data_IF_284669511631
#
_entry.id   IF_284669511631
#
_cell.length_a   1.000
_cell.length_b   1.000
_cell.length_c   1.000
_cell.angle_alpha   90.00
_cell.angle_beta   90.00
_cell.angle_gamma   90.00
#
_symmetry.space_group_name_H-M   'P 1'
#
loop_
_entity.id
_entity.type
_entity.pdbx_description
1 polymer ?
#
# COMPACT_ATOMS: atom_id res chain seq x y z
N UNK A 1 21.39 85.74 35.49
CA UNK A 1 21.82 85.78 34.15
C UNK A 1 20.92 84.55 33.49
N UNK A 2 20.57 84.45 32.69
CA UNK A 2 19.84 83.31 31.74
C UNK A 2 20.94 82.36 31.30
N UNK A 3 20.70 81.29 30.57
CA UNK A 3 21.45 80.53 29.48
C UNK A 3 21.20 79.33 29.56
N UNK A 4 19.49 78.77 29.54
CA UNK A 4 19.41 77.96 27.90
C UNK A 4 20.99 76.48 27.58
N UNK A 5 20.37 74.95 27.29
CA UNK A 5 19.42 74.88 26.53
C UNK A 5 19.67 73.62 26.09
N UNK A 6 18.18 72.90 26.63
CA UNK A 6 19.26 71.41 25.23
C UNK A 6 18.11 70.19 25.95
N UNK A 7 16.85 69.81 26.14
CA UNK A 7 15.89 69.10 25.34
C UNK A 7 16.06 67.96 25.55
N UNK A 8 15.08 66.90 25.48
CA UNK A 8 14.24 65.71 24.96
C UNK A 8 14.47 64.72 26.08
N UNK A 9 12.95 64.07 26.53
CA UNK A 9 12.77 62.59 26.94
C UNK A 9 12.93 62.22 28.18
N UNK A 10 12.33 61.86 29.06
CA UNK A 10 11.77 60.90 29.48
C UNK A 10 10.22 61.02 30.37
N UNK A 11 8.76 61.03 29.43
CA UNK A 11 7.94 60.89 30.02
C UNK A 11 7.34 59.14 29.98
N UNK A 12 8.27 58.78 31.31
CA UNK A 12 8.17 57.53 31.08
C UNK A 12 8.62 56.52 32.35
N UNK A 13 8.64 57.05 33.45
CA UNK A 13 9.46 56.33 34.67
C UNK A 13 7.88 54.92 35.36
N UNK A 14 7.12 55.02 34.87
CA UNK A 14 6.12 54.55 35.59
C UNK A 14 5.90 53.28 35.46
N UNK A 15 6.39 52.60 34.76
CA UNK A 15 5.92 50.99 34.02
C UNK A 15 7.39 50.14 33.43
N UNK A 16 8.73 50.13 34.37
CA UNK A 16 9.19 49.00 34.49
C UNK A 16 9.39 48.11 35.81
N UNK A 17 8.25 47.37 35.85
CA UNK A 17 7.69 45.98 36.39
C UNK A 17 7.42 45.16 35.50
N UNK A 18 7.77 44.77 34.24
CA UNK A 18 7.80 44.32 33.40
C UNK A 18 8.92 43.70 32.80
N UNK A 19 9.69 42.44 33.17
CA UNK A 19 10.81 42.12 31.84
C UNK A 19 11.64 41.04 33.07
N UNK A 20 11.31 40.35 33.58
CA UNK A 20 11.36 38.70 33.72
C UNK A 20 9.99 38.13 33.35
N UNK A 21 9.68 37.06 32.34
CA UNK A 21 8.72 36.07 32.12
C UNK A 21 10.11 34.99 32.68
N UNK A 22 10.20 34.36 33.58
CA UNK A 22 10.25 32.86 33.96
C UNK A 22 9.98 32.07 33.16
N UNK A 23 9.27 32.31 31.70
CA UNK A 23 9.30 31.45 30.73
C UNK A 23 10.08 30.36 31.42
N UNK A 24 9.47 29.43 32.00
CA UNK A 24 10.07 28.14 31.86
C UNK A 24 9.66 27.99 30.24
N UNK A 25 10.68 27.78 29.50
CA UNK A 25 11.00 26.98 28.11
C UNK A 25 10.09 25.84 28.28
N UNK A 26 9.03 25.02 28.19
CA UNK A 26 8.80 24.07 28.27
C UNK A 26 9.21 24.00 26.73
N UNK A 27 10.16 22.88 26.75
CA UNK A 27 10.46 22.00 25.57
C UNK A 27 9.28 21.41 24.79
N UNK A 28 8.50 21.77 24.09
CA UNK A 28 7.58 21.03 23.78
C UNK A 28 8.01 20.25 22.48
N UNK A 29 8.94 18.65 23.35
CA UNK A 29 9.09 17.97 22.52
C UNK A 29 8.01 17.25 21.48
N UNK A 30 7.86 17.67 20.42
CA UNK A 30 7.01 17.69 19.53
C UNK A 30 7.83 16.07 19.14
N UNK A 31 8.06 15.42 19.37
CA UNK A 31 7.76 14.29 19.02
C UNK A 31 6.72 13.73 18.75
N UNK A 32 6.01 14.15 17.00
CA UNK A 32 5.16 13.02 16.34
C UNK A 32 5.45 11.50 16.46
N UNK A 33 5.16 11.25 17.88
CA UNK A 33 5.31 10.16 18.23
C UNK A 33 4.06 9.63 17.40
N UNK A 34 4.45 8.63 16.62
CA UNK A 34 3.32 8.30 15.66
C UNK A 34 2.98 6.94 16.21
N UNK A 35 1.60 7.30 16.89
CA UNK A 35 0.64 5.86 17.52
C UNK A 35 1.05 4.61 17.44
N UNK A 36 1.77 3.60 18.04
CA UNK A 36 2.22 2.51 17.70
C UNK A 36 1.13 1.81 18.11
N UNK A 37 0.63 0.42 17.79
CA UNK A 37 -0.41 -0.59 18.32
C UNK A 37 0.15 -1.72 19.33
N UNK A 38 -0.36 -1.84 20.44
CA UNK A 38 0.25 -2.68 21.58
C UNK A 38 -1.00 -4.26 21.56
N UNK A 39 -2.64 -4.01 20.51
CA UNK A 39 -2.92 -4.69 20.72
C UNK A 39 -3.20 -5.37 19.44
N UNK A 40 -4.07 -6.41 19.53
CA UNK A 40 -4.46 -6.81 18.39
C UNK A 40 -6.15 -6.60 17.53
N UNK A 41 -6.11 -5.51 16.91
CA UNK A 41 -7.21 -4.99 16.27
C UNK A 41 -7.36 -5.70 15.39
N UNK A 42 -8.96 -5.91 14.84
CA UNK A 42 -9.67 -6.54 13.93
C UNK A 42 -10.66 -5.62 13.02
N UNK A 43 -10.58 -4.25 12.70
CA UNK A 43 -12.05 -3.26 12.45
C UNK A 43 -11.43 -2.73 11.15
N UNK A 44 -12.52 -2.57 10.25
CA UNK A 44 -12.42 -2.08 8.70
C UNK A 44 -11.32 -3.35 7.93
N UNK A 45 -12.31 -4.61 8.18
CA UNK A 45 -11.59 -5.80 7.50
C UNK A 45 -11.64 -5.41 5.76
N UNK A 46 -12.76 -4.87 5.69
CA UNK A 46 -12.77 -4.68 4.05
C UNK A 46 -12.43 -3.16 3.43
N UNK A 47 -11.98 -2.53 4.23
CA UNK A 47 -11.28 -1.10 3.37
C UNK A 47 -9.69 -0.91 3.37
N UNK A 48 -9.75 -0.73 2.25
CA UNK A 48 -8.67 -0.94 2.04
C UNK A 48 -7.22 0.41 2.98
N UNK A 49 -8.07 1.67 2.97
CA UNK A 49 -7.80 2.57 3.27
C UNK A 49 -7.41 2.90 4.91
N UNK A 50 -8.37 2.06 5.67
CA UNK A 50 -8.67 2.31 6.98
C UNK A 50 -8.80 0.67 7.69
N UNK A 51 -8.28 -0.77 6.95
CA UNK A 51 -8.01 -1.66 7.32
C UNK A 51 -6.78 -1.68 9.08
N UNK A 52 -7.15 -2.04 9.93
CA UNK A 52 -5.98 -2.53 11.12
C UNK A 52 -6.62 -3.86 11.61
N UNK A 53 -5.84 -4.61 11.17
CA UNK A 53 -5.61 -6.17 11.50
C UNK A 53 -4.24 -6.57 12.35
N UNK A 54 -4.60 -7.36 13.40
CA UNK A 54 -3.24 -7.18 14.10
C UNK A 54 -2.86 -5.87 14.91
N UNK A 55 -1.51 -6.19 14.75
CA UNK A 55 -0.93 -4.84 15.12
C UNK A 55 -0.22 -4.56 14.18
N UNK A 56 0.43 -4.75 12.86
CA UNK A 56 1.31 -4.33 11.79
C UNK A 56 0.19 -4.13 11.02
N UNK A 57 -0.78 -4.95 10.52
CA UNK A 57 -1.29 -4.55 8.86
C UNK A 57 -2.30 -3.42 8.91
N UNK A 58 -1.56 -2.69 8.30
CA UNK A 58 -2.40 -1.11 8.16
C UNK A 58 -1.55 0.07 7.51
N UNK A 59 -2.74 0.61 6.91
CA UNK A 59 -1.46 2.14 6.14
C UNK A 59 -1.41 3.36 7.12
N UNK A 60 -0.54 3.56 7.13
CA UNK A 60 0.07 4.25 8.36
C UNK A 60 0.46 3.97 9.73
N UNK A 61 0.02 2.58 9.87
CA UNK A 61 -0.33 2.21 11.41
C UNK A 61 0.68 0.31 11.53
N UNK A 62 1.15 0.83 12.27
CA UNK A 62 2.08 -0.36 12.60
C UNK A 62 2.44 -0.49 14.35
N UNK A 63 2.82 -1.78 14.74
CA UNK A 63 3.11 -1.96 16.17
C UNK A 63 4.07 -1.60 17.02
N UNK A 64 4.34 -1.47 18.16
CA UNK A 64 5.21 -0.68 19.12
C UNK A 64 6.55 -2.15 18.81
N UNK A 65 7.35 -0.87 19.23
CA UNK A 65 8.94 -1.70 19.20
C UNK A 65 8.38 -2.91 19.80
N UNK A 66 9.36 -4.13 19.88
CA UNK A 66 9.16 -5.41 20.57
C UNK A 66 7.86 -6.00 20.75
N UNK A 67 6.89 -5.66 19.97
CA UNK A 67 5.32 -6.54 19.72
C UNK A 67 5.94 -7.68 19.48
N UNK A 68 5.53 -8.56 19.58
CA UNK A 68 4.68 -9.54 18.74
C UNK A 68 3.23 -9.90 17.77
N UNK A 69 3.57 -10.07 16.98
CA UNK A 69 2.60 -10.69 16.10
C UNK A 69 1.47 -11.05 16.57
N UNK A 70 0.10 -10.60 16.16
CA UNK A 70 -1.15 -11.62 16.80
C UNK A 70 -1.60 -12.81 16.11
N UNK A 71 -0.40 -13.06 14.73
CA UNK A 71 -0.92 -14.27 13.77
C UNK A 71 0.38 -14.03 13.20
N UNK A 72 0.39 -15.50 11.73
CA UNK A 72 1.27 -15.48 11.01
C UNK A 72 0.98 -14.54 9.65
N UNK A 73 -0.56 -13.79 9.57
CA UNK A 73 -0.93 -12.69 8.50
C UNK A 73 0.27 -11.77 9.11
N UNK A 74 0.04 -11.22 10.42
CA UNK A 74 0.35 -9.92 11.00
C UNK A 74 1.74 -10.12 11.04
N UNK A 75 2.74 -11.42 11.54
CA UNK A 75 4.01 -11.66 11.11
C UNK A 75 4.48 -11.36 9.38
N UNK A 76 3.57 -11.45 8.58
CA UNK A 76 3.98 -11.07 7.42
C UNK A 76 3.56 -9.20 7.18
N UNK A 77 2.97 -8.73 7.62
CA UNK A 77 3.19 -6.84 7.79
C UNK A 77 3.99 -6.49 8.65
N UNK A 78 4.92 -7.05 9.88
CA UNK A 78 5.83 -6.55 10.98
C UNK A 78 7.32 -6.27 9.58
N UNK A 79 7.10 -7.72 8.79
CA UNK A 79 8.58 -7.67 8.16
C UNK A 79 8.40 -6.41 7.24
N UNK A 80 6.87 -6.18 6.97
CA UNK A 80 6.84 -5.63 5.73
C UNK A 80 7.42 -4.06 6.14
N UNK A 81 6.73 -3.45 7.33
CA UNK A 81 6.87 -2.47 7.83
C UNK A 81 9.00 -2.24 8.68
N UNK A 82 8.96 -3.49 8.75
CA UNK A 82 10.62 -3.17 9.16
C UNK A 82 11.52 -3.10 8.06
N UNK A 83 10.65 -3.56 6.61
CA UNK A 83 11.36 -3.12 5.71
C UNK A 83 11.34 -1.98 5.02
N UNK A 84 10.25 -1.42 4.94
CA UNK A 84 10.00 -0.02 4.88
C UNK A 84 10.64 0.67 5.29
N UNK A 85 10.61 0.84 6.91
CA UNK A 85 10.92 1.64 8.24
C UNK A 85 12.88 1.86 7.75
N UNK A 86 13.35 0.48 7.06
CA UNK A 86 14.42 0.27 6.69
C UNK A 86 15.08 1.20 5.64
N UNK A 87 14.35 1.13 5.09
CA UNK A 87 14.27 1.71 2.96
C UNK A 87 13.75 2.49 3.10
N UNK A 88 13.48 3.89 4.19
CA UNK A 88 12.36 5.07 4.32
C UNK A 88 12.61 6.49 2.71
N UNK A 89 14.04 6.12 2.79
CA UNK A 89 14.84 6.61 1.52
C UNK A 89 13.74 6.56 0.36
N UNK A 90 13.24 5.13 -0.10
CA UNK A 90 12.85 4.34 -1.24
C UNK A 90 11.60 3.93 -1.28
N UNK A 91 10.72 4.98 -1.31
CA UNK A 91 9.18 4.91 -1.31
C UNK A 91 9.01 4.68 -2.98
N UNK A 92 8.32 3.49 -3.20
CA UNK A 92 8.26 2.38 -2.81
C UNK A 92 8.74 1.23 -3.32
N UNK A 93 9.59 0.36 -2.41
CA UNK A 93 10.58 -0.60 -2.68
C UNK A 93 10.01 -1.97 -3.40
N UNK A 94 10.09 -2.17 -4.56
CA UNK A 94 9.67 -3.15 -4.91
C UNK A 94 9.97 -4.35 -4.43
N UNK A 95 11.04 -4.39 -3.56
CA UNK A 95 11.11 -6.02 -2.85
C UNK A 95 10.81 -6.34 -1.31
N UNK A 96 9.93 -4.79 -1.07
CA UNK A 96 9.41 -5.01 0.51
C UNK A 96 7.98 -5.25 -0.46
N UNK A 97 7.33 -4.86 -1.25
CA UNK A 97 5.85 -5.46 -1.89
C UNK A 97 6.22 -6.91 -2.32
N UNK A 98 6.55 -7.05 -3.31
CA UNK A 98 7.22 -8.67 -3.49
C UNK A 98 6.99 -9.45 -2.57
N UNK A 99 7.80 -9.32 -1.48
CA UNK A 99 7.98 -10.27 -0.02
C UNK A 99 6.95 -10.33 0.55
N UNK A 100 6.32 -9.29 1.17
CA UNK A 100 4.97 -9.07 1.80
C UNK A 100 3.63 -9.94 0.73
N UNK A 101 3.80 -9.80 -0.48
CA UNK A 101 3.11 -10.46 -1.15
C UNK A 101 3.02 -12.07 -1.29
N UNK A 102 4.81 -12.35 -1.35
CA UNK A 102 4.66 -14.18 -1.26
C UNK A 102 4.91 -14.54 0.15
N UNK A 103 4.32 -13.95 1.17
CA UNK A 103 4.70 -14.08 2.94
C UNK A 103 2.59 -14.57 2.42
N UNK A 104 1.46 -13.59 2.42
CA UNK A 104 0.44 -13.51 2.32
C UNK A 104 -0.01 -14.80 1.49
N UNK A 105 0.52 -15.19 0.58
CA UNK A 105 0.63 -16.25 -0.57
C UNK A 105 0.70 -17.35 0.34
N UNK A 106 2.02 -17.55 1.12
CA UNK A 106 2.30 -18.88 1.65
C UNK A 106 1.29 -18.90 3.08
N UNK A 107 0.76 -17.74 3.57
CA UNK A 107 0.14 -18.05 4.81
C UNK A 107 -1.44 -18.63 4.54
N UNK A 108 -1.95 -18.43 3.06
CA UNK A 108 -2.96 -18.57 2.89
C UNK A 108 -3.06 -20.30 2.55
N UNK A 109 -1.63 -20.80 1.57
CA UNK A 109 -1.73 -22.19 1.32
C UNK A 109 -1.61 -22.97 2.41
N UNK A 110 -0.97 -22.75 3.55
CA UNK A 110 -0.59 -23.50 4.36
C UNK A 110 -1.51 -23.51 5.90
N UNK A 111 -2.83 -23.45 5.63
CA UNK A 111 -3.88 -23.48 6.22
C UNK A 111 -4.71 -22.49 7.25
N UNK A 112 -4.46 -20.83 6.69
CA UNK A 112 -4.85 -19.54 6.99
C UNK A 112 -5.55 -19.26 8.05
N UNK A 113 -4.84 -19.75 9.63
CA UNK A 113 -5.73 -19.36 10.53
C UNK A 113 -5.69 -17.71 11.55
N UNK A 114 -6.63 -17.29 11.40
CA UNK A 114 -6.28 -15.83 12.32
C UNK A 114 -6.22 -15.88 13.92
N UNK A 115 -5.94 -15.07 14.61
CA UNK A 115 -5.84 -14.92 15.92
C UNK A 115 -7.39 -15.14 16.51
N UNK A 116 -7.57 -15.56 17.59
CA UNK A 116 -8.88 -15.82 18.70
C UNK A 116 -9.16 -14.42 18.49
N UNK A 117 -10.81 -14.53 18.33
CA UNK A 117 -11.17 -13.45 18.30
C UNK A 117 -11.53 -12.34 17.48
N UNK A 118 -10.55 -12.34 16.37
CA UNK A 118 -10.49 -11.42 15.49
C UNK A 118 -11.79 -11.70 14.73
N UNK A 119 -12.38 -10.26 14.40
CA UNK A 119 -13.98 -10.30 13.79
C UNK A 119 -13.34 -10.12 12.23
N UNK A 120 -12.09 -10.47 11.63
CA UNK A 120 -12.04 -10.61 10.08
C UNK A 120 -11.53 -11.79 9.81
N UNK A 121 -12.00 -12.22 8.42
CA UNK A 121 -11.64 -13.73 8.71
C UNK A 121 -10.22 -13.60 7.47
N UNK A 122 -9.40 -14.57 7.51
CA UNK A 122 -7.79 -14.95 6.94
C UNK A 122 -7.82 -14.27 5.17
N UNK A 123 -9.07 -14.36 4.58
CA UNK A 123 -8.92 -14.38 3.16
C UNK A 123 -9.44 -12.74 3.10
N UNK A 124 -10.34 -12.35 3.64
CA UNK A 124 -10.54 -10.95 3.39
C UNK A 124 -9.72 -9.96 3.84
N UNK A 125 -8.54 -10.13 5.14
CA UNK A 125 -7.52 -9.50 5.23
C UNK A 125 -6.47 -9.71 4.45
N UNK A 126 -6.26 -10.71 3.93
CA UNK A 126 -5.34 -11.01 2.64
C UNK A 126 -6.15 -9.88 1.05
N UNK A 127 -6.78 -10.28 1.13
CA UNK A 127 -6.92 -9.52 -0.47
C UNK A 127 -7.16 -8.02 -0.19
N UNK A 128 -7.71 -7.34 0.98
CA UNK A 128 -7.81 -6.36 1.21
C UNK A 128 -6.14 -5.77 1.29
N UNK A 129 -5.45 -6.26 1.91
CA UNK A 129 -3.74 -6.06 2.08
C UNK A 129 -3.24 -5.94 0.33
N UNK A 130 -3.83 -7.04 0.40
CA UNK A 130 -3.38 -7.26 -1.20
C UNK A 130 -3.35 -6.25 -2.49
N UNK A 131 -4.84 -5.71 -2.13
CA UNK A 131 -5.22 -4.57 -2.74
C UNK A 131 -4.91 -3.02 -2.76
N UNK A 132 -4.14 -3.18 -1.01
CA UNK A 132 -4.04 -1.99 -0.39
C UNK A 132 -2.46 -1.49 -1.12
N UNK A 133 -1.38 -3.14 -1.07
CA UNK A 133 -0.55 -3.39 -1.98
C UNK A 133 0.25 -2.80 -3.24
N UNK A 134 -0.94 -2.89 -4.37
CA UNK A 134 -1.24 -2.95 -5.14
C UNK A 134 -1.40 -1.56 -5.58
N UNK A 135 -1.89 -0.77 -4.98
CA UNK A 135 -2.91 0.55 -5.27
C UNK A 135 -1.42 1.80 -5.51
N UNK A 136 -1.69 2.69 -6.47
CA UNK A 136 -0.71 3.30 -6.83
C UNK A 136 -1.65 4.57 -5.86
N UNK A 137 -2.97 4.57 -5.60
CA UNK A 137 -3.51 5.50 -4.95
C UNK A 137 -2.51 6.17 -3.51
N UNK A 138 -1.94 5.07 -2.70
CA UNK A 138 -1.24 5.55 -1.46
C UNK A 138 -0.41 6.30 -1.53
N UNK A 139 -0.50 7.11 -2.57
CA UNK A 139 0.81 8.50 -2.70
C UNK A 139 0.31 10.09 -2.38
N UNK A 140 -1.25 9.92 -2.20
CA UNK A 140 -1.63 11.20 -2.14
C UNK A 140 -1.03 12.02 -0.74
N UNK A 141 -0.74 11.19 0.39
CA UNK A 141 0.18 12.37 1.44
C UNK A 141 0.93 12.65 2.08
N UNK A 142 2.05 12.63 0.52
CA UNK A 142 3.72 13.18 1.07
C UNK A 142 3.72 13.92 -0.24
N UNK A 143 3.48 14.95 0.29
CA UNK A 143 4.19 16.45 -0.58
C UNK A 143 2.56 16.99 -1.28
N UNK A 144 2.59 18.01 -1.29
CA UNK A 144 1.16 18.83 -2.20
C UNK A 144 1.78 19.59 -3.59
N UNK A 145 1.76 18.70 -4.47
CA UNK A 145 1.85 19.42 -5.92
C UNK A 145 1.90 18.93 -7.17
N UNK A 146 1.64 17.41 -7.08
CA UNK A 146 1.30 16.84 -8.35
C UNK A 146 -0.19 16.32 -9.00
N UNK A 147 -0.50 17.13 -9.80
CA UNK A 147 -1.90 16.84 -10.28
C UNK A 147 -2.68 15.31 -10.73
N UNK A 148 -3.92 15.03 -10.55
CA UNK A 148 -4.40 13.67 -11.06
C UNK A 148 -3.62 13.08 -12.00
N UNK A 149 -3.38 12.12 -11.81
CA UNK A 149 -3.25 11.52 -13.74
C UNK A 149 -4.55 10.47 -13.65
N UNK A 150 -5.12 10.13 -14.62
CA UNK A 150 -6.09 9.73 -14.67
C UNK A 150 -6.29 7.98 -14.62
N UNK A 151 -7.53 7.41 -13.74
CA UNK A 151 -6.89 5.70 -13.57
C UNK A 151 -6.72 4.91 -15.16
N UNK A 152 -5.69 4.34 -14.43
CA UNK A 152 -5.48 2.87 -15.77
C UNK A 152 -6.26 2.25 -15.36
N UNK A 153 -6.82 1.64 -16.48
CA UNK A 153 -7.97 0.45 -16.46
C UNK A 153 -7.10 -0.99 -15.87
N UNK A 154 -7.99 -1.85 -15.69
CA UNK A 154 -7.50 -3.06 -15.03
C UNK A 154 -6.74 -3.87 -16.16
N UNK A 155 -5.41 -4.59 -16.07
CA UNK A 155 -5.07 -5.58 -16.46
C UNK A 155 -5.29 -6.96 -16.94
N UNK A 156 -6.02 -7.54 -17.28
CA UNK A 156 -6.42 -8.60 -17.78
C UNK A 156 -5.37 -9.73 -17.76
N UNK A 157 -4.48 -10.17 -16.98
CA UNK A 157 -3.57 -10.99 -16.85
C UNK A 157 -3.77 -12.16 -15.91
N UNK A 158 -4.75 -12.84 -15.67
CA UNK A 158 -5.30 -14.33 -15.26
C UNK A 158 -6.49 -14.56 -15.93
N UNK A 159 -6.17 -15.49 -16.57
CA UNK A 159 -7.48 -15.60 -17.63
C UNK A 159 -6.91 -16.01 -19.21
N UNK A 160 -5.85 -16.73 -19.30
CA UNK A 160 -5.62 -18.21 -20.68
C UNK A 160 -4.83 -18.26 -20.55
N UNK A 161 -4.67 -19.51 -19.94
CA UNK A 161 -3.67 -20.60 -19.82
C UNK A 161 -4.31 -22.00 -20.01
N UNK A 162 -5.74 -21.85 -21.13
CA UNK A 162 -6.10 -22.88 -22.24
C UNK A 162 -5.34 -22.68 -23.24
N UNK A 163 -4.70 -23.86 -23.76
CA UNK A 163 -4.46 -24.01 -25.16
C UNK A 163 -3.60 -23.09 -26.41
N UNK A 164 -2.55 -23.13 -26.58
CA UNK A 164 -1.50 -23.25 -27.36
C UNK A 164 -2.01 -24.52 -28.21
N UNK A 165 -1.86 -25.54 -27.70
CA UNK A 165 -2.05 -27.28 -28.09
C UNK A 165 -2.86 -27.35 -29.14
N UNK A 166 -4.72 -27.12 -28.69
CA UNK A 166 -5.99 -27.26 -29.12
C UNK A 166 -5.85 -26.60 -30.80
N UNK A 167 -5.45 -25.40 -30.59
CA UNK A 167 -5.56 -24.61 -31.84
C UNK A 167 -3.78 -24.79 -32.93
N UNK A 168 -2.98 -25.44 -32.54
CA UNK A 168 -2.16 -26.53 -33.51
C UNK A 168 -2.86 -27.83 -34.12
N UNK A 169 -3.64 -28.41 -33.06
CA UNK A 169 -4.33 -30.04 -33.28
C UNK A 169 -5.41 -29.11 -34.20
N UNK A 170 -5.87 -28.25 -34.15
CA UNK A 170 -7.08 -27.75 -35.11
C UNK A 170 -6.97 -26.97 -36.33
N UNK A 171 -5.45 -26.60 -36.50
CA UNK A 171 -4.98 -26.23 -37.54
C UNK A 171 -4.33 -27.24 -38.16
N UNK A 172 -3.96 -27.99 -37.90
CA UNK A 172 -3.33 -29.79 -38.23
C UNK A 172 -4.28 -30.51 -38.75
N UNK A 173 -5.01 -30.40 -38.24
CA UNK A 173 -6.59 -31.24 -38.58
C UNK A 173 -6.86 -30.96 -40.02
N UNK A 174 -7.22 -29.17 -39.29
CA UNK A 174 -8.04 -29.27 -41.01
C UNK A 174 -7.00 -29.00 -42.52
N UNK A 175 -5.88 -28.83 -42.05
CA UNK A 175 -5.25 -28.42 -43.08
C UNK A 175 -4.87 -30.14 -44.00
N UNK A 176 -4.57 -31.27 -43.33
CA UNK A 176 -4.93 -32.45 -43.14
C UNK A 176 -6.27 -33.08 -44.39
N UNK A 177 -7.30 -32.80 -43.65
CA UNK A 177 -8.57 -32.89 -44.60
C UNK A 177 -8.65 -31.64 -46.03
N UNK A 178 -8.46 -30.72 -46.13
CA UNK A 178 -8.03 -30.17 -47.15
C UNK A 178 -6.99 -30.68 -48.33
N UNK A 179 -6.04 -31.04 -48.05
CA UNK A 179 -4.67 -32.16 -48.79
C UNK A 179 -5.78 -33.15 -49.40
N UNK A 180 -6.65 -33.87 -48.74
CA UNK A 180 -7.03 -34.78 -49.39
C UNK A 180 -8.31 -34.21 -50.32
N UNK A 181 -9.06 -33.29 -50.41
CA UNK A 181 -9.74 -33.26 -51.43
C UNK A 181 -9.52 -32.67 -52.83
N UNK A 182 -8.33 -31.93 -52.92
CA UNK A 182 -7.98 -32.06 -54.37
C UNK A 182 -7.05 -32.98 -55.31
N UNK A 183 -7.60 -34.32 -54.69
CA UNK A 183 -6.72 -35.22 -55.92
C UNK A 183 -7.66 -36.34 -56.24
N UNK A 184 -9.50 -36.40 -55.82
CA UNK A 184 -10.21 -36.89 -56.40
C UNK A 184 -11.23 -35.77 -56.84
N UNK A 185 -10.80 -35.87 -58.33
CA UNK A 185 -11.91 -35.20 -59.18
C UNK A 185 -11.72 -35.01 -60.99
N UNK A 186 -11.50 -36.20 -61.18
CA UNK A 186 -12.11 -35.76 -62.97
C UNK A 186 -13.36 -36.91 -63.68
N UNK A 187 -14.43 -35.84 -63.08
CA UNK A 187 -15.57 -36.92 -63.75
C UNK A 187 -16.82 -35.72 -63.93
N UNK A 188 -16.18 -34.61 -65.03
CA UNK A 188 -17.92 -33.90 -65.75
C UNK A 188 -16.85 -33.94 -66.85
N UNK A 189 -17.49 -35.36 -67.81
CA UNK A 189 -17.67 -35.51 -68.59
C UNK A 189 -19.42 -36.19 -69.06
N UNK A 190 -20.39 -35.30 -69.63
CA UNK A 190 -21.53 -35.64 -70.67
C UNK A 190 -22.76 -35.81 -69.89
N UNK A 191 -23.40 -34.40 -70.05
CA UNK A 191 -25.04 -34.38 -70.43
C UNK A 191 -25.03 -33.43 -70.70
N UNK A 192 -25.54 -32.77 -72.02
CA UNK A 192 -25.77 -30.79 -72.46
C UNK A 192 -25.15 -30.72 -73.25
#
# INVERSE_FOLDING_TARGET
>A
MGRTMGAAVMFQTFFIAILLPTTASALILNSTTRSCSKHCESINCQSVHKIRYGKFCGVGYSGCPNQSPCDRLDACCKQHDLCVGRNAANFPNHTCRYNLRSCLQQYLSTGAVVYQGSNCTAMTVQNTVMVALESTTFHEHVAPGSAPQAGGAPNPSSGMLIDRITSIVLICGVWASLLWAHELSPALRSVG
#
